data_IF_813696733754
#
_entry.id   IF_813696733754
#
_cell.length_a   1.000
_cell.length_b   1.000
_cell.length_c   1.000
_cell.angle_alpha   90.00
_cell.angle_beta   90.00
_cell.angle_gamma   90.00
#
_symmetry.space_group_name_H-M   'P 1'
#
loop_
_entity.id
_entity.type
_entity.pdbx_description
1 polymer ?
#
# COMPACT_ATOMS: atom_id res chain seq x y z
N UNK A 1 -11.10 16.97 18.89
CA UNK A 1 -12.34 16.84 18.09
C UNK A 1 -13.04 15.80 19.36
N UNK A 2 -14.78 16.13 18.20
CA UNK A 2 -16.11 15.73 19.33
C UNK A 2 -15.74 13.96 19.60
N UNK A 3 -16.28 13.19 20.60
CA UNK A 3 -16.00 12.02 21.00
C UNK A 3 -16.38 10.96 20.49
N UNK A 4 -17.08 11.51 19.68
CA UNK A 4 -17.70 10.27 18.73
C UNK A 4 -16.69 10.42 17.42
N UNK A 5 -15.93 11.34 16.83
CA UNK A 5 -15.02 11.63 15.91
C UNK A 5 -13.79 11.07 16.06
N UNK A 6 -13.47 10.90 18.21
CA UNK A 6 -12.48 10.25 18.07
C UNK A 6 -12.40 8.60 17.84
N UNK A 7 -13.32 7.76 18.22
CA UNK A 7 -14.23 6.99 17.86
C UNK A 7 -13.53 5.97 16.08
N UNK A 8 -13.54 7.04 15.03
CA UNK A 8 -13.17 6.95 13.97
C UNK A 8 -11.69 7.17 13.68
N UNK A 9 -11.00 7.07 14.21
CA UNK A 9 -9.52 7.24 14.13
C UNK A 9 -9.05 6.16 14.08
N UNK A 10 -8.16 6.17 12.97
CA UNK A 10 -6.71 4.82 13.13
C UNK A 10 -6.66 4.00 13.92
N UNK A 11 -6.57 4.17 15.26
CA UNK A 11 -5.81 4.13 16.47
C UNK A 11 -6.74 3.04 16.87
N UNK A 12 -8.22 3.14 16.68
CA UNK A 12 -8.98 2.27 17.29
C UNK A 12 -9.29 1.41 15.99
N UNK A 13 -9.24 1.06 14.75
CA UNK A 13 -9.55 0.49 13.63
C UNK A 13 -8.73 -1.21 14.05
N UNK A 14 -9.52 -1.87 13.90
CA UNK A 14 -8.97 -3.32 13.29
C UNK A 14 -7.90 -3.79 12.65
N UNK A 15 -7.09 -4.69 12.49
CA UNK A 15 -6.70 -5.25 11.41
C UNK A 15 -7.24 -4.88 10.27
N UNK A 16 -8.33 -5.87 9.81
CA UNK A 16 -9.34 -5.99 9.02
C UNK A 16 -9.06 -4.28 8.02
N UNK A 17 -10.31 -3.50 9.02
CA UNK A 17 -10.03 -2.07 8.90
C UNK A 17 -9.13 -1.30 7.62
N UNK A 18 -7.47 -1.70 9.01
CA UNK A 18 -6.53 -1.14 8.71
C UNK A 18 -6.30 -1.34 6.90
N UNK A 19 -6.56 -2.81 6.60
CA UNK A 19 -6.05 -3.27 5.23
C UNK A 19 -7.66 -2.92 4.21
N UNK A 20 -8.33 -2.58 4.78
CA UNK A 20 -9.95 -2.55 3.42
C UNK A 20 -9.20 -0.93 3.30
N UNK A 21 -8.78 0.11 4.35
CA UNK A 21 -8.60 1.41 3.91
C UNK A 21 -7.40 1.90 2.81
N UNK A 22 -6.36 0.96 3.37
CA UNK A 22 -4.98 0.70 2.61
C UNK A 22 -5.66 0.39 0.63
N UNK A 23 -5.99 -0.72 0.56
CA UNK A 23 -6.67 -1.32 -0.55
C UNK A 23 -7.72 -0.06 -1.13
N UNK A 24 -8.60 0.35 -0.41
CA UNK A 24 -9.76 1.21 -1.12
C UNK A 24 -9.03 2.75 -1.19
N UNK A 25 -7.52 2.85 -0.65
CA UNK A 25 -7.45 4.14 -0.52
C UNK A 25 -6.25 3.84 -2.16
N UNK A 26 -5.76 2.45 -2.17
CA UNK A 26 -5.36 2.36 -3.50
C UNK A 26 -5.75 2.33 -4.97
N UNK A 27 -6.83 1.73 -4.92
CA UNK A 27 -8.00 1.80 -5.79
C UNK A 27 -8.11 3.45 -6.23
N UNK A 28 -8.41 4.41 -5.65
CA UNK A 28 -8.49 6.20 -5.28
C UNK A 28 -7.55 6.62 -5.96
N UNK A 29 -6.05 6.08 -5.73
CA UNK A 29 -4.83 6.43 -6.36
C UNK A 29 -4.90 6.07 -7.96
N UNK A 30 -5.19 4.81 -7.77
CA UNK A 30 -5.00 4.56 -9.42
C UNK A 30 -6.17 5.20 -10.38
N UNK A 31 -6.98 5.97 -10.29
CA UNK A 31 -8.05 7.07 -10.86
C UNK A 31 -7.04 7.86 -10.94
N UNK A 32 -6.27 8.71 -9.87
CA UNK A 32 -5.47 9.59 -10.06
C UNK A 32 -4.40 9.95 -11.43
N UNK A 33 -4.09 8.79 -11.72
CA UNK A 33 -3.14 8.63 -12.91
C UNK A 33 -3.30 8.72 -14.21
N UNK A 34 -4.68 9.11 -14.17
CA UNK A 34 -5.19 9.69 -15.85
C UNK A 34 -5.11 11.34 -15.90
N UNK A 35 -4.92 12.28 -14.76
CA UNK A 35 -4.60 13.49 -14.40
C UNK A 35 -3.53 13.89 -14.46
N UNK A 36 -2.95 14.82 -15.44
CA UNK A 36 -1.91 15.56 -15.34
C UNK A 36 -2.03 16.70 -14.34
N UNK A 37 -1.34 16.05 -13.47
CA UNK A 37 -1.17 16.91 -11.77
C UNK A 37 -2.48 17.08 -10.99
N UNK A 38 -1.81 15.54 -10.62
CA UNK A 38 -2.59 15.34 -9.52
C UNK A 38 -2.39 15.88 -8.07
N UNK A 39 -2.54 16.81 -7.35
CA UNK A 39 -1.97 17.05 -5.91
C UNK A 39 -1.99 15.46 -5.27
N UNK A 40 -3.24 15.03 -5.20
CA UNK A 40 -2.91 14.05 -3.95
C UNK A 40 -1.87 12.99 -4.46
N UNK A 41 -1.61 12.79 -5.67
CA UNK A 41 -0.72 11.70 -5.90
C UNK A 41 0.95 12.38 -5.92
N UNK A 42 0.95 13.57 -5.61
CA UNK A 42 2.40 15.08 -5.41
C UNK A 42 2.76 14.51 -3.71
N UNK A 43 1.34 14.94 -3.06
CA UNK A 43 1.43 14.23 -1.32
C UNK A 43 1.75 13.19 -0.80
N UNK A 44 1.20 11.63 -1.78
CA UNK A 44 1.74 10.83 -0.97
C UNK A 44 3.09 10.36 -1.63
N UNK A 45 3.70 10.58 -2.63
CA UNK A 45 5.08 10.64 -3.09
C UNK A 45 6.01 10.92 -2.06
N UNK A 46 5.37 12.25 -1.59
CA UNK A 46 6.29 13.61 -0.68
C UNK A 46 6.43 12.85 0.49
N UNK A 47 5.80 11.95 0.76
CA UNK A 47 5.85 11.37 2.24
C UNK A 47 6.85 9.81 2.69
N UNK A 48 7.16 9.73 1.34
CA UNK A 48 7.91 8.54 1.17
C UNK A 48 8.76 7.62 1.85
N UNK A 49 9.90 8.74 2.17
CA UNK A 49 11.36 9.04 2.51
C UNK A 49 11.01 8.78 3.85
N UNK A 50 9.65 9.74 4.87
CA UNK A 50 9.10 9.53 6.29
C UNK A 50 8.64 7.48 6.80
N UNK A 51 7.93 7.35 5.85
CA UNK A 51 7.01 6.34 5.73
C UNK A 51 8.06 5.43 5.76
N UNK A 52 8.60 5.12 4.68
CA UNK A 52 9.85 3.84 4.24
C UNK A 52 11.16 4.22 4.51
N UNK A 53 11.85 5.53 3.72
CA UNK A 53 13.16 5.54 3.80
C UNK A 53 13.22 5.47 2.28
N UNK A 54 14.49 5.04 1.77
CA UNK A 54 14.04 5.37 0.02
C UNK A 54 13.90 3.82 -0.69
N UNK A 55 14.15 2.70 -0.30
CA UNK A 55 13.41 1.63 -0.87
C UNK A 55 12.66 0.55 0.46
N UNK A 56 11.40 0.21 0.21
CA UNK A 56 10.79 -0.57 0.88
C UNK A 56 10.78 -2.15 0.52
N UNK A 57 11.16 -2.32 -0.76
CA UNK A 57 11.41 -3.59 -0.72
C UNK A 57 12.26 -4.50 0.30
N UNK A 58 13.26 -3.65 0.96
CA UNK A 58 14.58 -4.46 1.81
C UNK A 58 13.82 -4.40 3.43
N UNK A 59 12.55 -3.93 3.53
CA UNK A 59 11.49 -4.56 4.60
C UNK A 59 10.97 -5.51 4.55
N UNK A 60 11.16 -6.03 3.46
CA UNK A 60 10.49 -7.66 3.11
C UNK A 60 11.31 -8.83 2.81
N UNK A 61 10.29 -9.60 3.50
CA UNK A 61 11.65 -11.21 3.28
C UNK A 61 11.81 -11.37 1.68
N UNK A 62 13.54 -11.91 1.58
CA UNK A 62 13.30 -12.20 0.05
C UNK A 62 12.80 -13.52 -0.33
N UNK A 63 11.94 -14.20 0.37
CA UNK A 63 11.19 -15.73 -0.32
C UNK A 63 10.08 -14.44 -0.71
N UNK A 64 9.31 -13.70 0.06
CA UNK A 64 8.20 -12.62 -0.63
C UNK A 64 8.47 -11.81 -1.64
N UNK A 65 9.65 -11.46 -1.90
CA UNK A 65 9.93 -10.36 -2.79
C UNK A 65 10.31 -11.26 -4.14
N UNK A 66 10.61 -12.55 -3.95
CA UNK A 66 10.87 -13.77 -4.62
C UNK A 66 9.91 -14.15 -6.11
N UNK A 67 8.64 -14.00 -4.78
CA UNK A 67 6.91 -14.42 -5.49
C UNK A 67 6.11 -12.81 -6.02
N UNK A 68 7.00 -11.82 -6.06
CA UNK A 68 6.37 -10.84 -6.49
C UNK A 68 6.71 -10.26 -8.07
N UNK A 69 8.62 -10.44 -8.34
CA UNK A 69 8.85 -10.37 -9.74
C UNK A 69 8.55 -11.15 -10.66
N UNK A 70 7.74 -11.90 -10.80
CA UNK A 70 7.52 -12.46 -11.75
C UNK A 70 5.90 -12.05 -12.49
N UNK A 71 5.48 -11.11 -12.14
CA UNK A 71 3.93 -11.15 -12.59
C UNK A 71 3.73 -9.31 -13.09
N UNK A 72 4.16 -8.43 -12.34
CA UNK A 72 4.55 -6.66 -12.04
C UNK A 72 5.76 -6.19 -11.66
N UNK A 73 6.64 -5.31 -12.18
CA UNK A 73 8.00 -4.49 -11.73
C UNK A 73 6.86 -3.40 -11.00
N UNK A 74 7.95 -3.31 -9.43
CA UNK A 74 6.94 -1.78 -8.65
C UNK A 74 8.18 -0.96 -8.73
N UNK A 75 8.14 0.05 -8.20
CA UNK A 75 9.26 1.50 -8.26
C UNK A 75 9.19 1.13 -6.51
N UNK A 76 10.46 0.34 -5.96
CA UNK A 76 10.74 0.46 -4.41
C UNK A 76 11.01 2.22 -3.38
N UNK A 77 10.67 2.86 -4.74
CA UNK A 77 10.91 4.46 -3.72
C UNK A 77 9.24 4.97 -3.91
N UNK A 78 7.90 4.23 -4.29
CA UNK A 78 7.15 4.70 -4.79
C UNK A 78 6.16 4.50 -4.16
N UNK A 79 5.63 4.98 -3.17
CA UNK A 79 4.62 5.10 -2.09
C UNK A 79 3.16 4.29 -2.74
N UNK A 80 3.00 4.90 -3.75
CA UNK A 80 1.62 4.64 -4.69
C UNK A 80 2.00 2.86 -5.28
N UNK A 81 3.02 2.80 -5.20
CA UNK A 81 3.39 1.54 -5.61
C UNK A 81 3.60 0.48 -4.81
N UNK A 82 3.94 0.58 -3.19
CA UNK A 82 3.63 0.41 -2.35
C UNK A 82 2.48 -0.28 -1.68
N UNK A 83 1.67 0.44 -1.88
CA UNK A 83 -0.10 0.17 -2.07
C UNK A 83 -0.64 -0.28 -3.30
N UNK A 84 -0.17 -0.14 -4.04
CA UNK A 84 -0.36 -1.15 -5.64
C UNK A 84 -0.07 -2.28 -4.87
N UNK A 85 1.34 -2.90 -4.62
CA UNK A 85 1.51 -4.43 -3.93
C UNK A 85 0.37 -4.73 -3.24
N UNK A 86 0.31 -4.07 -2.18
CA UNK A 86 -0.33 -4.53 -0.80
C UNK A 86 -2.03 -5.16 -1.58
N UNK A 87 -2.48 -4.05 -2.27
CA UNK A 87 -3.81 -4.77 -2.50
C UNK A 87 -3.63 -5.59 -3.80
N UNK A 88 -2.82 -5.84 -4.79
CA UNK A 88 -2.57 -6.71 -5.40
C UNK A 88 -2.34 -8.07 -4.64
N UNK A 89 -1.29 -8.15 -3.57
CA UNK A 89 -0.95 -9.29 -2.98
C UNK A 89 -2.14 -10.03 -2.12
N UNK A 90 -3.22 -8.87 -1.48
CA UNK A 90 -4.10 -9.32 -1.05
C UNK A 90 -5.12 -10.22 -1.98
N UNK A 91 -5.21 -9.31 -2.94
CA UNK A 91 -6.64 -9.73 -3.59
C UNK A 91 -6.27 -11.28 -4.25
N UNK A 92 -4.68 -11.53 -4.47
CA UNK A 92 -4.47 -13.04 -4.73
C UNK A 92 -3.73 -13.85 -3.95
N UNK A 93 -3.83 -13.28 -2.65
CA UNK A 93 -3.84 -14.20 -1.07
C UNK A 93 -3.50 -15.57 -1.27
N UNK A 94 -4.56 -16.10 -1.93
CA UNK A 94 -4.77 -17.98 -2.05
C UNK A 94 -3.68 -18.05 -3.07
N UNK A 95 -3.14 -17.41 -4.12
CA UNK A 95 -2.20 -18.34 -5.28
C UNK A 95 -0.98 -17.86 -4.18
N UNK A 96 -0.60 -17.52 -3.42
CA UNK A 96 0.90 -17.80 -2.75
C UNK A 96 1.29 -19.24 -1.96
N UNK A 97 2.32 -19.76 -2.49
CA UNK A 97 2.74 -21.03 -2.01
C UNK A 97 2.46 -20.76 -0.46
N UNK A 98 2.37 -22.25 -0.01
CA UNK A 98 2.19 -22.34 1.67
C UNK A 98 3.22 -21.68 2.13
N UNK A 99 4.45 -21.67 1.50
CA UNK A 99 5.40 -20.91 2.51
C UNK A 99 5.25 -19.33 2.70
N UNK A 100 4.37 -18.72 2.03
CA UNK A 100 4.21 -17.14 1.80
C UNK A 100 3.16 -16.88 2.36
N UNK A 101 1.83 -18.21 2.66
CA UNK A 101 1.11 -17.56 3.02
C UNK A 101 0.73 -17.28 4.65
#
# INVERSE_FOLDING_TARGET
>A
PLAHKVLLHPLFWSSEMRLSFLRDSSDRIELEDREKQSDLLEAIECIGPEVFGDNWEIKFDSVFLGSIGNHRRYNANSTRHLLRLIRNKWNHYIEFPKQVQ
#
